data_IF_118999567248
#
_entry.id   IF_118999567248
#
_cell.length_a   1.000
_cell.length_b   1.000
_cell.length_c   1.000
_cell.angle_alpha   90.00
_cell.angle_beta   90.00
_cell.angle_gamma   90.00
#
_symmetry.space_group_name_H-M   'P 1'
#
loop_
_entity.id
_entity.type
_entity.pdbx_description
1 polymer ?
#
# COMPACT_ATOMS: atom_id res chain seq x y z
N UNK A 1 -4.51 37.13 16.41
CA UNK A 1 -3.39 36.79 16.41
C UNK A 1 -2.69 36.05 15.88
N UNK A 2 -1.53 35.91 15.43
CA UNK A 2 -1.09 34.94 14.75
C UNK A 2 -0.86 33.57 14.57
N UNK A 3 -1.67 32.83 14.41
CA UNK A 3 -1.79 31.32 14.88
C UNK A 3 0.17 30.79 14.44
N UNK A 4 0.56 31.68 13.15
CA UNK A 4 2.02 31.24 13.09
C UNK A 4 3.05 31.11 13.84
N UNK A 5 2.66 32.39 14.70
CA UNK A 5 3.69 32.63 15.29
C UNK A 5 4.07 31.60 16.66
N UNK A 6 3.17 31.35 17.25
CA UNK A 6 2.40 30.45 18.31
C UNK A 6 3.04 28.77 18.09
N UNK A 7 2.28 28.31 16.66
CA UNK A 7 3.02 27.57 16.44
C UNK A 7 4.44 27.45 16.40
N UNK A 8 5.25 28.31 15.98
CA UNK A 8 7.05 28.78 15.85
C UNK A 8 7.32 28.18 17.55
N UNK A 9 6.23 29.01 18.17
CA UNK A 9 7.08 29.03 19.47
C UNK A 9 7.30 27.55 20.08
N UNK A 10 5.88 26.76 19.70
CA UNK A 10 6.09 25.82 20.36
C UNK A 10 6.78 24.90 19.57
N UNK A 11 7.43 25.02 18.48
CA UNK A 11 8.05 23.77 17.68
C UNK A 11 9.60 24.57 18.25
N UNK A 12 9.98 25.89 18.69
CA UNK A 12 11.32 26.22 19.41
C UNK A 12 11.50 25.61 20.76
N UNK A 13 10.32 25.38 21.44
CA UNK A 13 10.52 24.58 22.79
C UNK A 13 10.60 22.90 22.55
N UNK A 14 10.39 22.26 21.39
CA UNK A 14 10.78 21.31 20.70
C UNK A 14 9.38 20.29 20.52
N UNK A 15 8.21 20.99 20.70
CA UNK A 15 6.99 20.11 20.16
C UNK A 15 6.66 19.94 18.99
N UNK A 16 6.35 18.46 18.79
CA UNK A 16 6.35 17.57 17.59
C UNK A 16 5.30 17.84 16.65
N UNK A 17 4.98 18.08 15.28
CA UNK A 17 4.50 18.70 14.51
C UNK A 17 2.93 17.97 15.02
N UNK A 18 2.86 17.43 15.45
CA UNK A 18 1.90 15.70 15.95
C UNK A 18 0.57 17.11 17.03
N UNK A 19 1.33 17.33 18.03
CA UNK A 19 1.55 17.96 19.45
C UNK A 19 0.62 19.40 19.00
N UNK A 20 1.41 19.85 18.17
CA UNK A 20 0.91 21.49 17.67
C UNK A 20 -0.32 21.31 17.21
N UNK A 21 -0.41 20.10 16.29
CA UNK A 21 -1.67 19.74 15.51
C UNK A 21 -2.96 19.65 16.50
N UNK A 22 -2.25 18.72 17.47
CA UNK A 22 -3.72 18.72 18.77
C UNK A 22 -4.28 19.99 19.68
N UNK A 23 -3.06 21.04 19.30
CA UNK A 23 -3.33 22.04 20.01
C UNK A 23 -4.54 23.13 19.18
N UNK A 24 -4.33 23.18 17.83
CA UNK A 24 -4.70 23.99 17.07
C UNK A 24 -5.88 23.31 16.10
N UNK A 25 -6.09 22.05 16.36
CA UNK A 25 -7.21 21.20 15.30
C UNK A 25 -6.71 20.55 14.19
N UNK A 26 -5.29 20.53 13.89
CA UNK A 26 -4.69 20.99 12.36
C UNK A 26 -4.19 19.02 12.16
N UNK A 27 -3.96 18.77 11.35
CA UNK A 27 -3.30 17.93 10.75
C UNK A 27 -1.82 18.08 10.93
N UNK A 28 -1.21 17.51 11.16
CA UNK A 28 0.87 17.39 11.77
C UNK A 28 0.67 17.90 9.86
N UNK A 29 0.43 17.55 9.04
CA UNK A 29 0.92 18.04 8.07
C UNK A 29 0.25 19.16 7.38
N UNK A 30 -1.10 19.55 7.76
CA UNK A 30 -1.10 21.25 7.75
C UNK A 30 -0.19 22.07 8.54
N UNK A 31 0.19 21.90 9.52
CA UNK A 31 1.10 22.26 10.34
C UNK A 31 2.79 22.22 9.82
N UNK A 32 2.87 21.31 9.25
CA UNK A 32 4.03 21.46 8.35
C UNK A 32 4.27 22.19 7.18
N UNK A 33 3.10 22.21 6.71
CA UNK A 33 2.75 23.05 5.21
C UNK A 33 3.03 24.88 5.54
N UNK A 34 2.18 25.24 6.74
CA UNK A 34 2.05 26.40 7.56
C UNK A 34 3.44 27.16 7.83
N UNK A 35 4.08 26.05 8.52
CA UNK A 35 5.45 26.20 8.85
C UNK A 35 6.50 26.82 7.39
N UNK A 36 5.93 26.38 6.92
CA UNK A 36 6.88 26.65 5.15
C UNK A 36 7.65 25.90 4.92
N UNK A 37 7.18 24.07 5.64
CA UNK A 37 7.56 23.01 5.00
C UNK A 37 7.62 22.56 3.63
N UNK A 38 8.61 22.52 3.05
CA UNK A 38 8.56 21.92 1.07
C UNK A 38 8.33 20.24 1.32
N UNK A 39 7.66 19.59 0.36
CA UNK A 39 7.89 18.58 0.31
C UNK A 39 8.09 18.29 -0.25
N UNK A 40 9.61 17.01 -0.19
CA UNK A 40 10.55 17.20 -1.91
C UNK A 40 9.53 15.76 -2.31
N UNK A 41 9.44 16.24 -3.75
CA UNK A 41 8.97 15.75 -4.68
C UNK A 41 10.35 14.35 -4.82
N UNK A 42 9.65 12.99 -4.99
CA UNK A 42 10.62 11.81 -5.08
C UNK A 42 10.72 12.23 -6.79
N UNK A 43 12.15 12.59 -7.13
CA UNK A 43 12.86 12.67 -8.54
C UNK A 43 13.13 11.84 -8.35
N UNK A 44 12.10 10.51 -9.36
CA UNK A 44 12.23 9.40 -9.78
C UNK A 44 10.67 8.84 -10.21
N UNK A 45 10.97 8.11 -11.45
CA UNK A 45 9.85 7.15 -11.96
C UNK A 45 9.51 6.30 -10.48
N UNK A 46 7.79 6.47 -10.23
CA UNK A 46 7.65 5.46 -9.16
C UNK A 46 7.87 3.95 -9.93
N UNK A 47 8.49 2.57 -9.07
CA UNK A 47 9.38 1.67 -9.54
C UNK A 47 7.69 1.04 -10.19
N UNK A 48 7.51 0.54 -10.91
CA UNK A 48 6.64 -0.15 -11.81
C UNK A 48 6.62 -1.03 -11.12
N UNK A 49 5.26 -0.85 -11.12
CA UNK A 49 4.36 -2.18 -10.49
C UNK A 49 4.70 -3.42 -10.58
N UNK A 50 5.00 -3.58 -11.88
CA UNK A 50 5.00 -4.70 -13.12
C UNK A 50 6.67 -5.09 -13.14
N UNK A 51 7.58 -4.59 -11.87
CA UNK A 51 8.88 -4.66 -12.09
C UNK A 51 8.99 -5.94 -10.98
N UNK A 52 8.80 -6.73 -11.79
CA UNK A 52 8.07 -9.10 -10.80
C UNK A 52 9.46 -9.34 -10.71
N UNK A 53 10.07 -9.05 -9.48
CA UNK A 53 10.49 -9.50 -8.62
C UNK A 53 9.78 -10.45 -7.95
N UNK A 54 9.52 -11.88 -8.47
CA UNK A 54 9.15 -12.89 -8.31
C UNK A 54 9.71 -13.04 -6.95
N UNK A 55 8.80 -12.84 -5.81
CA UNK A 55 8.91 -13.35 -4.82
C UNK A 55 8.69 -14.60 -4.22
N UNK A 56 9.56 -15.23 -4.74
CA UNK A 56 9.27 -16.93 -4.04
C UNK A 56 9.15 -16.94 -2.77
N UNK A 57 7.47 -16.93 -2.10
CA UNK A 57 7.99 -17.31 -0.83
C UNK A 57 7.87 -19.04 -0.73
N UNK A 58 9.15 -19.21 -0.02
CA UNK A 58 9.18 -20.62 0.12
C UNK A 58 8.70 -20.47 1.75
N UNK A 59 7.68 -21.32 2.14
CA UNK A 59 7.13 -21.97 3.23
C UNK A 59 7.81 -21.85 3.74
N UNK A 60 8.91 -21.20 5.11
CA UNK A 60 9.59 -21.59 6.36
C UNK A 60 9.67 -22.69 7.00
N UNK A 61 8.28 -23.02 6.92
CA UNK A 61 7.55 -23.91 8.23
C UNK A 61 6.76 -24.86 7.57
N UNK A 62 7.93 -26.27 7.26
CA UNK A 62 7.09 -26.89 6.99
C UNK A 62 5.73 -27.43 7.40
N UNK A 63 4.87 -27.75 6.42
CA UNK A 63 3.48 -28.82 6.52
C UNK A 63 2.22 -27.78 7.05
N UNK A 64 1.76 -27.67 6.23
CA UNK A 64 -0.08 -27.25 6.31
C UNK A 64 -0.56 -28.50 7.02
N UNK A 65 -0.78 -29.01 7.93
CA UNK A 65 -1.36 -29.98 8.48
C UNK A 65 -2.12 -30.94 7.87
N UNK A 66 -1.58 -32.37 7.89
CA UNK A 66 -1.90 -33.83 7.59
C UNK A 66 -2.94 -34.10 9.17
N UNK A 67 -3.27 -33.07 10.11
CA UNK A 67 -3.89 -33.55 11.08
C UNK A 67 -5.59 -33.60 11.56
N UNK A 68 -5.67 -33.30 10.28
CA UNK A 68 -7.26 -33.56 9.71
C UNK A 68 -7.12 -34.92 9.11
N UNK A 69 -7.39 -36.33 9.64
CA UNK A 69 -7.11 -37.27 8.78
C UNK A 69 -8.59 -37.13 7.30
N UNK A 70 -8.88 -36.65 7.26
CA UNK A 70 -9.36 -36.07 5.90
C UNK A 70 -8.64 -36.05 4.72
N UNK A 71 -8.70 -36.89 4.03
CA UNK A 71 -8.13 -37.39 2.68
C UNK A 71 -8.39 -35.77 1.92
N UNK A 72 -7.77 -35.22 0.88
CA UNK A 72 -8.07 -33.93 0.34
C UNK A 72 -9.18 -34.55 -0.81
N UNK A 73 -10.59 -34.06 -0.37
CA UNK A 73 -11.20 -34.47 -1.26
C UNK A 73 -10.87 -33.79 -3.13
N UNK A 74 -10.72 -34.77 -3.42
CA UNK A 74 -10.56 -34.44 -5.27
C UNK A 74 -11.65 -33.95 -5.89
N UNK A 75 -11.98 -32.52 -5.82
CA UNK A 75 -13.26 -32.48 -6.60
C UNK A 75 -13.05 -32.74 -8.25
N UNK A 76 -14.06 -34.48 -8.52
CA UNK A 76 -13.79 -34.07 -9.95
C UNK A 76 -14.25 -32.96 -10.92
N UNK A 77 -13.15 -32.92 -11.83
CA UNK A 77 -13.07 -32.21 -13.00
C UNK A 77 -14.20 -32.89 -13.82
N UNK A 78 -15.31 -31.74 -13.27
CA UNK A 78 -16.43 -31.95 -14.15
C UNK A 78 -16.29 -31.42 -15.51
N UNK A 79 -15.79 -32.28 -16.65
CA UNK A 79 -15.33 -31.74 -18.31
C UNK A 79 -16.33 -30.68 -18.78
N UNK A 80 -15.83 -29.12 -18.70
CA UNK A 80 -16.24 -28.35 -18.68
C UNK A 80 -15.76 -27.55 -19.83
N UNK A 81 -15.97 -27.22 -21.05
CA UNK A 81 -15.38 -27.04 -22.04
C UNK A 81 -14.42 -26.85 -22.43
N UNK A 82 -13.95 -27.21 -23.85
CA UNK A 82 -12.70 -27.12 -24.47
C UNK A 82 -12.41 -25.76 -25.01
N UNK A 83 -11.18 -25.89 -26.04
CA UNK A 83 -10.62 -24.49 -26.33
C UNK A 83 -11.88 -23.68 -27.21
N UNK A 84 -11.46 -22.26 -26.30
CA UNK A 84 -12.88 -21.12 -26.25
C UNK A 84 -12.44 -20.62 -28.13
N UNK A 85 -13.29 -21.24 -29.00
CA UNK A 85 -12.86 -20.86 -29.98
C UNK A 85 -12.25 -19.19 -30.46
N UNK A 86 -11.60 -19.25 -31.04
CA UNK A 86 -10.54 -17.84 -31.64
C UNK A 86 -11.34 -17.65 -32.31
N UNK A 87 -12.36 -16.27 -32.11
CA UNK A 87 -13.29 -15.45 -33.12
C UNK A 87 -12.79 -15.05 -34.36
N UNK A 88 -12.68 -16.27 -35.27
CA UNK A 88 -12.54 -15.24 -36.78
C UNK A 88 -13.53 -14.10 -37.27
N UNK A 89 -13.14 -13.11 -37.11
CA UNK A 89 -13.60 -11.99 -37.66
C UNK A 89 -12.80 -11.55 -39.04
N UNK A 90 -14.27 -11.73 -39.72
CA UNK A 90 -15.06 -11.77 -41.19
C UNK A 90 -14.14 -9.96 -41.59
N UNK A 91 -13.00 -9.82 -42.80
CA UNK A 91 -12.52 -9.11 -42.99
C UNK A 91 -11.93 -9.12 -44.43
N UNK A 92 -12.29 -8.75 -45.37
CA UNK A 92 -11.77 -8.82 -47.04
C UNK A 92 -11.54 -9.75 -48.12
#
# INVERSE_FOLDING_TARGET
MDDIAEMRAMQSQGASLRQIGLHFGLSHQAVFYRLGGIRKMRTGAPPAANDNKIVKMMPHNGGCSTTSGLVPVSLPRVGGMGPHPFIDGVAA
#
